data_IF_344400790317
#
_entry.id   IF_344400790317
#
_cell.length_a   1.000
_cell.length_b   1.000
_cell.length_c   1.000
_cell.angle_alpha   90.00
_cell.angle_beta   90.00
_cell.angle_gamma   90.00
#
_symmetry.space_group_name_H-M   'P 1'
#
loop_
_entity.id
_entity.type
_entity.pdbx_description
1 polymer ?
#
# COMPACT_ATOMS: atom_id res chain seq x y z
N UNK A 1 36.29 -9.71 18.66
CA UNK A 1 35.26 -8.99 18.03
C UNK A 1 35.89 -7.83 16.95
N UNK A 2 36.74 -6.63 17.75
CA UNK A 2 37.52 -5.68 16.64
C UNK A 2 38.21 -6.79 15.34
N UNK A 3 39.52 -7.29 16.01
CA UNK A 3 40.09 -8.07 14.91
C UNK A 3 39.42 -9.04 13.80
N UNK A 4 37.67 -9.46 14.09
CA UNK A 4 37.19 -10.21 13.24
C UNK A 4 36.21 -9.15 12.55
N UNK A 5 36.23 -7.90 12.72
CA UNK A 5 35.50 -6.90 11.44
C UNK A 5 36.79 -6.02 10.60
N UNK A 6 38.11 -6.55 10.86
CA UNK A 6 39.32 -5.91 10.62
C UNK A 6 39.50 -6.83 9.07
N UNK A 7 39.93 -8.39 9.77
CA UNK A 7 39.56 -9.49 8.89
C UNK A 7 39.09 -9.57 8.02
N UNK A 8 36.99 -8.79 7.97
CA UNK A 8 36.07 -8.53 7.23
C UNK A 8 36.81 -7.88 6.16
N UNK A 9 37.30 -6.80 6.93
CA UNK A 9 37.72 -5.26 5.73
C UNK A 9 38.88 -5.37 4.69
N UNK A 10 39.40 -6.36 4.55
CA UNK A 10 40.59 -6.65 4.20
C UNK A 10 40.65 -7.70 3.26
N UNK A 11 39.75 -8.87 3.38
CA UNK A 11 39.87 -9.93 2.87
C UNK A 11 38.08 -9.70 1.56
N UNK A 12 37.58 -9.19 1.83
CA UNK A 12 36.47 -8.50 0.99
C UNK A 12 37.13 -8.01 -0.23
N UNK A 13 38.27 -7.14 0.13
CA UNK A 13 38.68 -6.55 -1.46
C UNK A 13 39.31 -7.50 -2.71
N UNK A 14 40.54 -8.86 -2.16
CA UNK A 14 41.06 -10.16 -2.35
C UNK A 14 39.86 -10.42 -3.16
N UNK A 15 38.69 -10.89 -2.70
CA UNK A 15 37.77 -11.46 -3.29
C UNK A 15 37.25 -10.60 -4.66
N UNK A 16 37.10 -9.55 -4.50
CA UNK A 16 37.19 -8.35 -5.35
C UNK A 16 37.44 -8.72 -6.56
N UNK A 17 38.67 -8.72 -6.32
CA UNK A 17 40.03 -8.82 -7.37
C UNK A 17 39.85 -10.32 -8.37
N UNK A 18 39.80 -11.02 -7.69
CA UNK A 18 39.65 -12.51 -7.83
C UNK A 18 38.11 -12.77 -8.77
N UNK A 19 36.69 -12.27 -8.35
CA UNK A 19 35.47 -12.53 -8.62
C UNK A 19 34.86 -11.08 -9.44
N UNK A 20 35.27 -10.90 -10.29
CA UNK A 20 34.40 -9.95 -11.54
C UNK A 20 33.38 -10.69 -11.50
N UNK A 21 31.93 -10.49 -11.21
CA UNK A 21 30.97 -10.95 -11.95
C UNK A 21 30.62 -10.38 -13.27
N UNK A 22 30.16 -11.46 -13.92
CA UNK A 22 30.19 -10.62 -15.68
C UNK A 22 28.81 -10.07 -15.63
N UNK A 23 28.81 -9.10 -15.03
CA UNK A 23 27.36 -8.81 -15.71
C UNK A 23 27.11 -7.86 -16.81
N UNK A 24 26.45 -9.24 -17.20
CA UNK A 24 25.80 -8.88 -18.99
C UNK A 24 24.13 -8.40 -18.95
N UNK A 25 23.90 -7.11 -18.32
CA UNK A 25 22.47 -6.79 -18.03
C UNK A 25 22.54 -5.48 -18.99
N UNK A 26 22.66 -5.48 -20.20
CA UNK A 26 22.42 -4.57 -21.14
C UNK A 26 21.04 -3.39 -21.00
N UNK A 27 20.39 -3.09 -20.13
CA UNK A 27 19.26 -2.40 -20.50
C UNK A 27 18.86 -1.07 -21.99
N UNK A 28 18.59 -0.96 -22.57
CA UNK A 28 18.86 -0.01 -23.37
C UNK A 28 17.74 1.17 -23.09
N UNK A 29 17.77 1.55 -21.37
CA UNK A 29 16.72 2.53 -21.23
C UNK A 29 18.27 3.89 -21.02
N UNK A 30 17.82 4.93 -21.45
CA UNK A 30 18.21 6.26 -21.30
C UNK A 30 18.73 6.38 -19.89
N UNK A 31 20.36 6.34 -19.52
CA UNK A 31 20.91 6.39 -18.05
C UNK A 31 20.26 7.17 -17.24
N UNK A 32 19.90 8.78 -18.07
CA UNK A 32 19.33 9.81 -17.19
C UNK A 32 18.15 9.40 -16.37
N UNK A 33 17.16 8.72 -16.78
CA UNK A 33 15.71 8.12 -16.09
C UNK A 33 15.59 7.72 -14.93
N UNK A 34 16.54 6.58 -14.92
CA UNK A 34 16.86 5.03 -13.76
C UNK A 34 17.67 5.83 -12.74
N UNK A 35 17.49 5.47 -11.55
CA UNK A 35 17.69 5.84 -10.01
C UNK A 35 19.12 5.76 -10.08
N UNK A 36 20.35 6.13 -10.18
CA UNK A 36 21.33 6.68 -10.83
C UNK A 36 21.93 5.13 -9.64
N UNK A 37 22.80 4.32 -9.85
CA UNK A 37 23.08 3.10 -9.47
C UNK A 37 24.41 2.57 -9.58
N UNK A 38 25.40 2.35 -8.67
CA UNK A 38 26.77 2.18 -8.86
C UNK A 38 27.19 0.40 -8.31
N UNK A 39 28.64 -0.12 -8.42
CA UNK A 39 28.91 -1.60 -8.79
C UNK A 39 28.39 -1.78 -7.38
N UNK A 40 27.47 -2.78 -6.66
CA UNK A 40 27.51 -3.71 -5.84
C UNK A 40 26.93 -2.82 -4.56
N UNK A 41 26.65 -1.81 -4.54
CA UNK A 41 25.67 -0.92 -3.82
C UNK A 41 24.48 -0.86 -4.51
N UNK A 42 23.89 -0.83 -5.54
CA UNK A 42 23.28 -0.25 -6.87
C UNK A 42 22.98 1.13 -6.75
N UNK A 43 21.85 1.15 -6.29
CA UNK A 43 20.92 2.98 -6.57
C UNK A 43 20.83 2.85 -4.50
N UNK A 44 21.22 2.00 -3.59
CA UNK A 44 21.31 2.44 -2.45
C UNK A 44 21.50 3.74 -2.20
N UNK A 45 22.59 4.75 -2.15
CA UNK A 45 22.43 6.00 -2.08
C UNK A 45 21.25 6.37 -2.67
N UNK A 46 20.77 6.80 -3.50
CA UNK A 46 19.13 7.06 -3.96
C UNK A 46 18.15 6.70 -2.97
N UNK A 47 18.31 5.90 -2.66
CA UNK A 47 16.75 5.19 -1.58
C UNK A 47 17.46 5.95 -0.35
N UNK A 48 18.73 5.62 0.13
CA UNK A 48 18.91 6.56 1.47
C UNK A 48 18.62 8.25 1.49
N UNK A 49 18.99 8.96 0.54
CA UNK A 49 18.57 9.90 0.46
C UNK A 49 17.61 10.40 0.30
N UNK A 50 16.46 9.21 -0.17
CA UNK A 50 14.90 10.01 -0.75
C UNK A 50 14.20 9.07 0.03
N UNK A 51 14.83 8.56 1.67
CA UNK A 51 14.10 7.55 2.56
C UNK A 51 12.60 8.33 3.26
N UNK A 52 12.63 9.63 3.18
CA UNK A 52 11.70 10.41 3.82
C UNK A 52 10.33 10.61 3.23
N UNK A 53 10.56 10.73 1.82
CA UNK A 53 10.09 10.92 0.31
C UNK A 53 9.72 9.38 -0.52
N UNK A 54 9.95 8.68 0.48
CA UNK A 54 9.96 7.13 -0.37
C UNK A 54 9.43 6.77 -1.95
N UNK A 55 7.79 7.24 -1.44
CA UNK A 55 6.54 6.87 -1.64
C UNK A 55 6.55 7.55 -3.14
N UNK A 56 6.52 8.98 -3.16
CA UNK A 56 6.86 10.17 -3.74
C UNK A 56 7.86 10.05 -4.63
N UNK A 57 9.15 9.80 -4.48
CA UNK A 57 10.36 9.73 -5.66
C UNK A 57 10.10 8.15 -6.34
N UNK A 58 9.64 7.38 -5.20
CA UNK A 58 9.38 6.30 -6.54
C UNK A 58 8.36 6.44 -7.32
N UNK A 59 7.01 7.25 -7.05
CA UNK A 59 6.49 7.61 -8.18
C UNK A 59 6.80 8.41 -8.99
N UNK A 60 7.42 9.75 -8.98
CA UNK A 60 8.37 10.51 -10.01
C UNK A 60 9.54 9.63 -10.94
N UNK A 61 9.66 8.75 -10.54
CA UNK A 61 10.68 7.98 -11.00
C UNK A 61 9.67 6.96 -11.87
N UNK A 62 8.33 6.35 -11.55
CA UNK A 62 7.56 5.80 -12.43
C UNK A 62 7.02 6.15 -13.29
N UNK A 63 7.10 7.74 -13.38
CA UNK A 63 6.04 8.71 -14.24
C UNK A 63 7.52 9.08 -15.15
N UNK A 64 8.50 9.62 -14.63
CA UNK A 64 9.63 9.89 -15.39
C UNK A 64 10.57 8.72 -16.69
N UNK A 65 9.97 7.43 -16.22
CA UNK A 65 10.43 6.32 -16.71
C UNK A 65 9.93 6.20 -18.09
N UNK A 66 10.36 5.62 -19.17
CA UNK A 66 10.29 4.99 -20.94
C UNK A 66 8.74 3.85 -20.16
N UNK A 67 7.85 3.85 -20.68
CA UNK A 67 6.61 2.82 -20.83
C UNK A 67 6.49 2.84 -19.59
N UNK A 68 6.52 3.66 -18.37
CA UNK A 68 6.33 3.70 -17.14
C UNK A 68 6.57 2.46 -16.07
N UNK A 69 7.92 2.31 -16.44
CA UNK A 69 8.55 0.57 -15.84
C UNK A 69 10.17 1.19 -15.75
N UNK A 70 10.94 0.90 -14.60
CA UNK A 70 12.16 0.97 -14.65
C UNK A 70 12.82 -0.10 -13.22
N UNK A 71 13.81 -0.56 -13.43
CA UNK A 71 15.02 -1.31 -12.87
C UNK A 71 15.06 -0.49 -11.60
N UNK A 72 15.26 -1.06 -10.76
CA UNK A 72 15.96 -0.56 -9.23
C UNK A 72 16.65 -1.41 -8.70
N UNK A 73 18.07 -1.06 -9.13
CA UNK A 73 19.17 -1.97 -8.53
C UNK A 73 19.49 -2.54 -7.31
N UNK A 74 19.24 -2.94 -6.33
CA UNK A 74 19.69 -2.93 -5.44
C UNK A 74 21.78 -3.41 -4.90
N UNK A 75 21.72 -3.45 -3.67
CA UNK A 75 23.21 -3.88 -3.11
C UNK A 75 23.17 -6.02 -3.71
N UNK A 76 24.61 -6.12 -3.75
CA UNK A 76 24.96 -7.34 -4.21
C UNK A 76 24.68 -8.22 -5.57
N UNK A 77 23.99 -7.30 -6.19
CA UNK A 77 23.71 -7.80 -7.91
C UNK A 77 21.54 -8.13 -7.56
N UNK A 78 21.12 -7.84 -6.52
CA UNK A 78 19.32 -7.90 -6.64
C UNK A 78 19.33 -6.83 -7.22
N UNK A 79 17.96 -6.89 -8.08
CA UNK A 79 16.79 -6.24 -9.15
C UNK A 79 15.67 -6.42 -8.59
N UNK A 80 14.90 -4.92 -8.31
CA UNK A 80 13.15 -4.93 -8.53
C UNK A 80 12.58 -4.38 -9.51
N UNK A 81 11.44 -4.57 -10.63
CA UNK A 81 11.34 -4.28 -11.19
C UNK A 81 9.92 -3.18 -10.87
N UNK A 82 9.80 -2.03 -10.75
CA UNK A 82 8.56 -0.87 -10.65
C UNK A 82 8.20 -0.63 -11.62
N UNK A 83 6.95 -1.29 -12.06
CA UNK A 83 5.79 -0.23 -12.81
C UNK A 83 4.37 0.05 -12.61
N UNK A 84 4.47 1.29 -13.45
CA UNK A 84 3.10 1.89 -13.45
C UNK A 84 2.50 1.68 -14.58
N UNK A 85 2.57 0.83 -15.41
CA UNK A 85 1.80 0.57 -16.78
C UNK A 85 0.45 -0.66 -16.69
N UNK A 86 -0.23 0.03 -16.57
CA UNK A 86 -1.35 -1.24 -17.49
C UNK A 86 -1.21 -2.35 -17.36
N UNK A 87 -0.72 -2.67 -18.50
CA UNK A 87 -0.68 -3.89 -19.30
C UNK A 87 0.04 -4.74 -18.60
N UNK A 88 1.29 -4.54 -18.44
CA UNK A 88 2.19 -4.65 -17.93
C UNK A 88 1.36 -5.57 -16.28
N UNK A 89 0.56 -4.63 -15.48
CA UNK A 89 -0.21 -5.02 -14.10
C UNK A 89 -1.20 -6.05 -14.67
N UNK A 90 -1.59 -5.67 -15.69
CA UNK A 90 -2.66 -6.85 -16.23
C UNK A 90 -2.07 -8.08 -16.38
N UNK A 91 -0.71 -8.45 -17.17
CA UNK A 91 -0.05 -9.37 -17.46
C UNK A 91 0.79 -10.16 -15.56
N UNK A 92 0.78 -9.81 -14.60
CA UNK A 92 0.90 -9.54 -13.65
C UNK A 92 -0.17 -10.44 -12.56
N UNK A 93 -0.90 -9.29 -13.20
CA UNK A 93 -2.21 -9.55 -11.76
C UNK A 93 -3.06 -10.93 -12.14
N UNK A 94 -3.11 -11.11 -13.94
CA UNK A 94 -4.24 -11.78 -14.49
C UNK A 94 -3.51 -12.77 -15.68
N UNK A 95 -2.97 -12.32 -16.75
CA UNK A 95 -2.40 -13.25 -17.66
C UNK A 95 -1.71 -14.34 -17.44
N UNK A 96 -0.32 -13.82 -16.32
CA UNK A 96 0.61 -14.91 -16.24
C UNK A 96 0.56 -15.22 -14.23
N UNK A 97 -0.69 -15.56 -13.81
CA UNK A 97 -1.04 -15.00 -12.53
C UNK A 97 0.14 -16.13 -11.65
N UNK A 98 -0.08 -17.17 -12.15
CA UNK A 98 0.53 -18.19 -12.12
C UNK A 98 2.29 -18.17 -11.46
N UNK A 99 2.50 -17.67 -12.21
CA UNK A 99 4.42 -16.96 -12.29
C UNK A 99 4.73 -15.91 -11.64
N UNK A 100 3.35 -15.01 -11.43
CA UNK A 100 3.84 -14.19 -10.24
C UNK A 100 3.47 -14.12 -8.71
N UNK A 101 3.90 -14.72 -8.30
CA UNK A 101 3.86 -15.31 -6.41
C UNK A 101 4.13 -14.25 -5.53
N UNK A 102 3.81 -14.12 -4.45
CA UNK A 102 4.49 -13.28 -3.39
C UNK A 102 5.89 -14.15 -3.18
N UNK A 103 6.19 -15.37 -3.25
CA UNK A 103 6.88 -15.82 -3.35
C UNK A 103 7.86 -15.97 -1.50
N UNK A 104 8.58 -16.25 -1.25
CA UNK A 104 9.51 -16.60 0.12
C UNK A 104 9.72 -15.28 0.75
N UNK A 105 10.41 -14.78 0.59
CA UNK A 105 10.60 -13.42 0.73
C UNK A 105 9.93 -12.85 1.53
N UNK A 106 8.50 -12.55 0.41
CA UNK A 106 7.23 -11.50 1.60
C UNK A 106 6.73 -12.66 2.87
N UNK A 107 6.66 -14.18 2.11
CA UNK A 107 5.96 -15.27 3.32
C UNK A 107 6.98 -15.19 4.92
N UNK A 108 8.33 -15.47 4.20
CA UNK A 108 9.13 -15.24 5.65
C UNK A 108 9.37 -13.37 6.38
N UNK A 109 9.36 -13.00 5.37
CA UNK A 109 9.09 -11.22 6.36
C UNK A 109 7.73 -11.22 6.91
N UNK A 110 6.73 -11.48 6.61
CA UNK A 110 5.38 -11.45 7.55
C UNK A 110 4.55 -12.56 8.17
N UNK A 111 5.58 -13.55 8.02
CA UNK A 111 5.33 -15.31 8.88
C UNK A 111 4.73 -14.75 10.22
N UNK A 112 5.70 -14.01 11.24
CA UNK A 112 5.25 -13.70 12.66
C UNK A 112 3.98 -13.19 12.66
N UNK A 113 3.57 -12.43 11.51
CA UNK A 113 2.15 -11.49 11.96
C UNK A 113 0.83 -12.16 11.05
N UNK A 114 1.21 -12.91 10.11
CA UNK A 114 0.28 -13.49 9.04
C UNK A 114 0.17 -15.17 8.78
N UNK A 115 1.17 -15.70 9.17
CA UNK A 115 1.40 -17.23 9.05
C UNK A 115 1.31 -17.61 7.68
N UNK A 116 0.40 -18.56 7.95
CA UNK A 116 0.42 -19.46 6.38
C UNK A 116 -1.08 -18.54 6.00
N UNK A 117 -2.03 -17.51 6.88
CA UNK A 117 -3.04 -17.15 6.12
C UNK A 117 -3.34 -16.15 4.91
N UNK A 118 -4.37 -16.67 4.35
CA UNK A 118 -4.11 -15.97 3.02
C UNK A 118 -3.51 -14.45 2.20
N UNK A 119 -3.29 -13.25 3.58
CA UNK A 119 -2.48 -12.22 3.22
C UNK A 119 -1.06 -13.02 2.59
N UNK A 120 -0.73 -14.14 2.77
CA UNK A 120 1.31 -14.27 2.92
C UNK A 120 1.14 -15.17 2.32
N UNK A 121 -0.10 -16.41 2.01
CA UNK A 121 0.56 -17.61 1.24
C UNK A 121 0.38 -17.81 -0.33
N UNK A 122 0.45 -18.38 -0.93
CA UNK A 122 0.41 -18.97 -2.29
C UNK A 122 0.34 -20.13 -2.91
N UNK A 123 -0.31 -20.41 -4.51
CA UNK A 123 -0.78 -21.45 -5.02
C UNK A 123 -2.08 -22.19 -4.52
N UNK A 124 -1.88 -23.42 -4.17
CA UNK A 124 -3.43 -24.55 -3.77
C UNK A 124 -3.74 -23.96 -2.26
N UNK A 125 -2.83 -23.65 -1.38
CA UNK A 125 -3.25 -23.57 -0.13
C UNK A 125 -4.16 -21.65 -0.38
N UNK A 126 -3.03 -21.03 -1.17
CA UNK A 126 -3.82 -19.79 -1.12
C UNK A 126 -5.67 -19.81 -2.00
N UNK A 127 -5.16 -20.48 -3.27
CA UNK A 127 -6.53 -20.63 -3.67
C UNK A 127 -7.55 -21.29 -3.14
N UNK A 128 -7.40 -22.47 -2.02
CA UNK A 128 -8.53 -23.04 -1.19
C UNK A 128 -8.58 -22.10 -0.12
N UNK A 129 -8.02 -21.62 0.34
CA UNK A 129 -8.55 -20.50 1.49
C UNK A 129 -9.09 -18.95 0.95
N UNK A 130 -8.64 -18.79 -0.30
CA UNK A 130 -9.72 -17.66 -1.26
C UNK A 130 -10.79 -18.55 -1.49
N UNK A 131 -11.18 -19.18 -1.81
CA UNK A 131 -12.68 -19.33 -2.12
C UNK A 131 -13.48 -20.07 -1.36
N UNK A 132 -12.88 -20.51 -0.08
CA UNK A 132 -13.68 -20.44 1.42
C UNK A 132 -14.06 -19.15 1.37
N UNK A 133 -12.95 -18.21 2.05
CA UNK A 133 -13.42 -16.49 2.34
C UNK A 133 -14.06 -15.91 1.41
N UNK A 134 -14.65 -15.92 -0.23
CA UNK A 134 -15.10 -15.45 -0.95
C UNK A 134 -16.57 -15.90 -1.05
N UNK A 135 -16.51 -17.10 -0.50
CA UNK A 135 -18.05 -17.61 -0.11
C UNK A 135 -18.58 -16.60 0.53
N UNK A 136 -17.78 -16.75 1.96
CA UNK A 136 -18.14 -15.85 3.27
C UNK A 136 -18.40 -14.18 3.11
N UNK A 137 -17.76 -13.96 2.38
CA UNK A 137 -17.77 -12.32 2.13
C UNK A 137 -19.10 -11.74 0.80
N UNK A 138 -19.48 -12.98 0.52
CA UNK A 138 -20.64 -12.71 -0.42
C UNK A 138 -22.09 -13.52 0.12
N UNK A 139 -21.82 -13.63 1.65
CA UNK A 139 -22.99 -13.73 2.76
C UNK A 139 -24.37 -12.68 2.74
N UNK A 140 -25.65 -12.90 2.57
CA UNK A 140 -26.15 -11.76 3.26
C UNK A 140 -26.20 -11.57 4.34
N UNK A 141 -25.87 -12.47 5.49
CA UNK A 141 -26.25 -12.65 6.88
C UNK A 141 -24.43 -11.45 7.18
N UNK A 142 -23.65 -11.38 6.49
CA UNK A 142 -22.23 -11.14 7.05
C UNK A 142 -22.44 -9.72 6.56
N UNK A 143 -23.49 -9.88 5.42
CA UNK A 143 -23.47 -7.94 4.66
C UNK A 143 -24.19 -7.11 5.87
N UNK A 144 -25.22 -7.91 6.54
CA UNK A 144 -26.17 -6.87 7.14
C UNK A 144 -25.45 -6.94 8.70
N UNK A 145 -24.85 -8.02 9.17
CA UNK A 145 -24.10 -8.06 10.28
C UNK A 145 -23.23 -6.76 10.24
N UNK A 146 -22.26 -6.64 9.09
CA UNK A 146 -21.24 -5.26 8.65
C UNK A 146 -22.34 -4.06 8.98
N UNK A 147 -23.32 -4.53 8.02
CA UNK A 147 -24.22 -2.37 8.16
C UNK A 147 -24.55 -2.21 9.44
N UNK A 148 -24.81 -3.35 10.44
CA UNK A 148 -25.51 -2.86 11.98
C UNK A 148 -24.19 -2.42 12.60
N UNK A 149 -22.95 -3.43 12.80
CA UNK A 149 -21.59 -3.10 13.50
C UNK A 149 -21.45 -1.59 12.87
N UNK A 150 -21.48 -1.16 11.84
CA UNK A 150 -21.21 0.24 11.25
C UNK A 150 -21.86 1.05 11.75
N UNK A 151 -23.06 0.95 11.34
CA UNK A 151 -24.25 2.24 11.88
C UNK A 151 -24.27 2.38 13.90
N UNK A 152 -23.84 1.41 14.39
CA UNK A 152 -23.80 1.01 15.42
C UNK A 152 -22.60 1.88 16.03
N UNK A 153 -21.38 1.35 15.22
CA UNK A 153 -20.16 2.45 15.50
C UNK A 153 -20.14 3.84 15.47
N UNK A 154 -20.84 4.32 14.02
CA UNK A 154 -21.17 5.56 13.37
C UNK A 154 -22.00 6.38 14.55
N UNK A 155 -22.85 5.67 14.91
CA UNK A 155 -24.21 6.75 15.85
C UNK A 155 -23.64 6.89 17.54
N UNK A 156 -23.17 5.73 17.87
CA UNK A 156 -22.33 5.94 19.11
C UNK A 156 -21.03 6.43 19.65
N UNK A 157 -20.53 6.71 18.70
CA UNK A 157 -18.80 6.87 19.03
C UNK A 157 -18.51 8.04 17.92
N UNK A 158 -18.62 7.64 16.59
CA UNK A 158 -17.97 8.83 15.82
C UNK A 158 -18.86 9.89 15.39
N UNK A 159 -20.27 10.06 15.47
CA UNK A 159 -20.74 11.44 15.41
C UNK A 159 -20.71 12.12 16.99
N UNK A 160 -21.13 11.73 17.89
CA UNK A 160 -20.95 11.87 19.36
C UNK A 160 -19.71 12.50 19.41
N UNK A 161 -18.78 12.33 19.35
CA UNK A 161 -17.40 12.94 19.15
C UNK A 161 -16.80 14.01 18.28
N UNK A 162 -17.27 13.95 16.91
CA UNK A 162 -17.67 15.24 16.52
C UNK A 162 -18.32 16.27 16.76
N UNK A 163 -19.56 15.97 17.20
CA UNK A 163 -20.56 16.40 18.00
C UNK A 163 -20.04 17.62 18.86
N UNK A 164 -19.42 16.70 20.09
CA UNK A 164 -18.29 17.27 20.86
C UNK A 164 -17.59 18.07 20.53
N UNK A 165 -16.48 17.82 20.00
CA UNK A 165 -15.27 19.10 19.01
C UNK A 165 -16.39 20.00 18.18
N UNK A 166 -17.19 19.91 17.60
CA UNK A 166 -17.95 20.75 16.77
C UNK A 166 -18.30 21.72 17.91
N UNK A 167 -19.06 21.47 18.84
CA UNK A 167 -19.68 22.52 20.48
C UNK A 167 -18.42 23.01 20.97
N UNK A 168 -17.11 22.62 21.23
CA UNK A 168 -15.88 22.92 21.57
C UNK A 168 -14.76 23.40 20.66
N UNK A 169 -15.13 23.74 19.30
CA UNK A 169 -14.21 24.31 18.21
C UNK A 169 -12.97 23.40 18.47
N UNK A 170 -12.68 22.23 18.83
CA UNK A 170 -11.45 21.52 19.08
C UNK A 170 -11.65 20.97 17.65
N UNK A 171 -9.45 20.80 17.49
CA UNK A 171 -9.03 20.31 16.56
C UNK A 171 -9.16 19.13 16.21
N UNK A 172 -9.12 18.00 15.86
CA UNK A 172 -9.48 16.67 16.12
C UNK A 172 -7.91 15.93 14.72
N UNK A 173 -7.68 15.02 14.88
CA UNK A 173 -6.63 14.46 13.95
C UNK A 173 -7.99 13.73 13.89
N UNK A 174 -7.99 13.60 12.36
CA UNK A 174 -9.60 13.04 11.52
C UNK A 174 -8.52 11.76 10.99
N UNK A 175 -7.03 12.56 10.84
CA UNK A 175 -6.79 10.22 10.45
C UNK A 175 -6.55 9.13 11.40
N UNK A 176 -6.54 10.08 12.95
CA UNK A 176 -6.76 8.88 14.40
C UNK A 176 -7.86 8.51 14.11
N UNK A 177 -8.66 9.58 14.22
CA UNK A 177 -10.29 9.13 14.62
C UNK A 177 -10.81 7.83 13.33
N UNK A 178 -10.65 8.22 12.46
CA UNK A 178 -10.67 7.27 11.18
C UNK A 178 -10.22 5.45 11.50
N UNK A 179 -9.10 6.02 11.73
CA UNK A 179 -8.11 4.69 12.15
C UNK A 179 -9.12 3.84 13.27
N UNK A 180 -9.17 4.60 14.29
CA UNK A 180 -9.62 4.55 15.67
C UNK A 180 -11.16 3.29 14.92
N UNK A 181 -11.73 4.36 14.39
CA UNK A 181 -13.45 4.06 14.16
C UNK A 181 -13.15 2.59 12.97
N UNK A 182 -12.39 2.47 12.44
CA UNK A 182 -11.80 1.19 11.18
C UNK A 182 -11.28 -0.11 11.96
N UNK A 183 -10.61 0.22 13.20
CA UNK A 183 -9.95 -0.62 13.68
C UNK A 183 -11.27 -1.63 14.98
N UNK A 184 -12.12 -0.27 15.56
CA UNK A 184 -13.40 -0.87 15.55
C UNK A 184 -14.06 -1.98 15.57
N UNK A 185 -14.24 -1.39 14.13
CA UNK A 185 -15.48 -2.28 12.99
C UNK A 185 -14.49 -3.49 12.73
N UNK A 186 -13.68 -3.33 12.45
CA UNK A 186 -12.90 -4.80 12.00
C UNK A 186 -12.97 -5.85 13.01
N UNK A 187 -12.35 -4.96 14.22
CA UNK A 187 -12.77 -6.63 15.50
C UNK A 187 -14.13 -6.63 15.80
N UNK A 188 -14.97 -6.10 15.69
CA UNK A 188 -16.30 -6.37 15.83
C UNK A 188 -16.77 -7.36 14.95
N UNK A 189 -16.80 -6.85 13.67
CA UNK A 189 -16.63 -7.83 12.34
C UNK A 189 -15.81 -9.29 12.51
N UNK A 190 -14.45 -9.27 12.54
CA UNK A 190 -13.88 -10.44 12.57
C UNK A 190 -13.83 -11.67 13.69
N UNK A 191 -13.72 -10.61 14.43
CA UNK A 191 -13.59 -11.67 16.14
C UNK A 191 -14.60 -11.23 17.22
N UNK A 192 -15.59 -10.37 16.30
CA UNK A 192 -16.97 -10.64 17.76
C UNK A 192 -16.25 -9.75 18.87
N UNK A 193 -15.35 -9.20 19.05
CA UNK A 193 -14.89 -8.31 19.93
C UNK A 193 -14.49 -6.54 19.79
N UNK A 194 -15.04 -5.78 20.39
CA UNK A 194 -15.25 -4.90 20.97
C UNK A 194 -13.90 -3.74 21.45
N UNK A 195 -12.76 -3.45 20.97
CA UNK A 195 -11.62 -2.33 21.50
C UNK A 195 -11.77 -1.61 22.29
N UNK A 196 -13.06 -1.00 21.83
CA UNK A 196 -13.30 0.78 22.56
C UNK A 196 -12.43 1.43 22.11
N UNK A 197 -11.68 1.25 21.06
CA UNK A 197 -10.53 2.08 20.58
C UNK A 197 -10.61 3.44 20.07
N UNK A 198 -12.26 3.91 19.62
CA UNK A 198 -13.19 4.83 19.15
C UNK A 198 -13.84 5.66 20.79
N UNK A 199 -13.30 5.88 21.85
CA UNK A 199 -14.39 6.55 22.56
C UNK A 199 -13.53 8.06 23.23
N UNK A 200 -14.07 8.70 24.09
CA UNK A 200 -14.43 10.11 24.11
C UNK A 200 -12.90 10.36 24.88
N UNK A 201 -12.76 9.51 25.79
CA UNK A 201 -11.27 9.46 26.15
C UNK A 201 -10.19 9.13 25.42
N UNK A 202 -10.22 8.91 23.99
CA UNK A 202 -8.83 8.45 22.89
C UNK A 202 -8.42 7.54 23.76
N UNK A 203 -8.49 6.47 24.85
CA UNK A 203 -7.27 5.26 25.34
C UNK A 203 -6.52 4.84 24.38
N UNK A 204 -5.03 4.31 25.08
CA UNK A 204 -4.29 3.57 24.38
C UNK A 204 -5.53 2.22 24.30
N UNK A 205 -5.89 1.62 23.56
CA UNK A 205 -6.33 0.28 23.68
C UNK A 205 -5.11 -0.47 23.17
N UNK A 206 -5.14 -1.63 24.36
CA UNK A 206 -3.52 -2.37 24.50
C UNK A 206 -3.52 -2.84 23.01
N UNK A 207 -4.70 -3.84 23.06
CA UNK A 207 -4.62 -4.68 21.87
C UNK A 207 -4.32 -3.75 20.47
N UNK A 208 -5.09 -2.80 19.73
CA UNK A 208 -4.62 -1.95 18.92
C UNK A 208 -2.95 -1.43 18.86
N UNK A 209 -2.32 -1.23 20.02
CA UNK A 209 -1.43 -0.37 20.13
C UNK A 209 -0.04 -1.95 19.67
N UNK A 210 -0.68 -3.37 20.55
CA UNK A 210 0.08 -3.83 20.18
C UNK A 210 0.10 -4.90 18.63
N UNK A 211 -1.31 -4.22 18.29
CA UNK A 211 -1.42 -4.73 16.81
C UNK A 211 -0.47 -4.12 15.69
N UNK A 212 -0.54 -2.39 15.86
CA UNK A 212 0.41 -1.53 15.33
C UNK A 212 1.70 -1.64 15.15
N UNK A 213 2.20 -2.22 16.67
CA UNK A 213 3.63 -2.32 16.46
C UNK A 213 3.92 -3.79 16.00
N UNK A 214 3.16 -4.27 15.67
CA UNK A 214 3.47 -5.93 15.43
C UNK A 214 3.43 -5.34 13.42
N UNK A 215 2.21 -4.88 13.10
CA UNK A 215 2.13 -4.21 11.25
C UNK A 215 3.64 -3.25 11.73
N UNK A 216 3.95 -2.51 12.11
CA UNK A 216 4.86 -1.99 11.92
C UNK A 216 6.74 -2.61 11.59
N UNK A 217 6.24 -3.40 12.66
CA UNK A 217 7.82 -4.55 12.99
C UNK A 217 7.81 -5.42 11.68
N UNK A 218 6.92 -5.50 11.36
CA UNK A 218 6.65 -6.51 10.70
C UNK A 218 6.86 -6.14 9.11
N UNK A 219 6.39 -4.80 8.74
CA UNK A 219 6.37 -4.02 7.93
C UNK A 219 8.27 -3.67 7.72
N UNK A 220 8.56 -3.06 8.95
CA UNK A 220 9.82 -3.18 8.53
C UNK A 220 10.86 -3.43 8.12
N UNK A 221 10.75 -4.76 8.18
CA UNK A 221 11.83 -5.92 7.44
C UNK A 221 11.95 -5.62 5.96
N UNK A 222 10.87 -5.43 5.20
CA UNK A 222 10.82 -5.14 3.75
C UNK A 222 11.56 -3.49 3.17
N UNK A 223 12.24 -2.65 4.22
CA UNK A 223 12.84 -1.57 3.79
C UNK A 223 14.42 -1.93 4.06
N UNK A 224 14.62 -3.29 4.74
CA UNK A 224 15.79 -3.34 4.91
C UNK A 224 17.17 -4.27 3.54
N UNK A 225 18.06 -3.75 3.67
CA UNK A 225 18.57 -4.21 2.16
C UNK A 225 19.02 -5.63 2.01
N UNK A 226 19.51 -6.83 3.02
CA UNK A 226 19.69 -7.99 2.86
C UNK A 226 18.58 -8.40 3.82
N UNK A 227 18.03 -9.64 3.76
CA UNK A 227 16.91 -10.27 4.62
C UNK A 227 17.92 -11.15 6.15
N UNK A 228 19.03 -11.00 5.83
CA UNK A 228 19.86 -11.19 7.25
C UNK A 228 20.20 -10.27 8.67
N UNK A 229 20.06 -9.09 7.69
CA UNK A 229 20.02 -7.96 8.75
C UNK A 229 18.84 -7.06 9.72
N UNK A 230 17.46 -8.06 8.93
CA UNK A 230 16.48 -7.37 9.90
C UNK A 230 16.46 -8.63 11.05
N UNK A 231 17.44 -9.67 10.76
CA UNK A 231 17.31 -10.67 11.76
C UNK A 231 18.29 -10.32 13.30
N UNK A 232 19.02 -9.04 13.00
CA UNK A 232 19.98 -8.84 13.57
C UNK A 232 19.25 -7.46 14.70
N UNK A 233 18.71 -6.06 13.38
CA UNK A 233 18.20 -4.68 13.88
C UNK A 233 17.20 -4.97 13.72
N UNK A 234 16.71 -3.61 14.07
CA UNK A 234 15.04 -2.69 14.52
C UNK A 234 15.26 -1.58 13.47
N UNK A 235 14.03 -1.17 13.09
CA UNK A 235 13.37 0.67 12.74
C UNK A 235 12.93 0.60 11.54
N UNK A 236 11.39 1.02 11.47
CA UNK A 236 10.92 2.36 10.82
C UNK A 236 10.07 1.45 9.15
N UNK A 237 9.11 1.18 8.88
CA UNK A 237 8.10 0.93 7.89
C UNK A 237 7.29 1.23 6.74
N UNK A 238 7.26 0.35 5.19
CA UNK A 238 7.47 0.95 4.24
C UNK A 238 6.53 0.99 2.79
N UNK A 239 4.82 0.46 2.96
CA UNK A 239 4.36 0.15 2.02
C UNK A 239 3.37 0.84 1.43
N UNK A 240 3.88 1.49 0.05
CA UNK A 240 2.73 2.16 -0.82
C UNK A 240 2.49 1.05 -2.46
N UNK A 241 3.50 0.12 -1.98
CA UNK A 241 3.65 -0.69 -3.80
C UNK A 241 3.66 -1.79 -3.09
N UNK A 242 2.52 -2.68 -3.96
CA UNK A 242 2.76 -4.11 -4.34
C UNK A 242 3.81 -4.91 -5.04
N UNK A 243 4.32 -6.07 -4.13
CA UNK A 243 5.56 -6.80 -4.58
C UNK A 243 5.18 -8.11 -4.90
N UNK A 244 5.81 -8.54 -5.81
CA UNK A 244 5.93 -10.22 -6.30
C UNK A 244 7.05 -11.02 -6.64
N UNK A 245 7.08 -11.99 -7.12
CA UNK A 245 8.44 -12.52 -7.14
C UNK A 245 8.17 -13.20 -8.57
N UNK A 246 8.95 -13.72 -9.69
CA UNK A 246 8.83 -14.62 -10.86
C UNK A 246 9.10 -15.65 -10.28
N UNK A 247 8.50 -16.63 -10.81
CA UNK A 247 8.72 -17.45 -10.18
C UNK A 247 9.97 -19.10 -11.27
N UNK A 248 9.51 -18.09 -12.64
CA UNK A 248 10.07 -18.58 -14.16
C UNK A 248 10.70 -17.25 -14.65
N UNK A 249 11.54 -17.34 -15.90
CA UNK A 249 11.41 -16.41 -16.98
C UNK A 249 10.81 -16.33 -17.08
N UNK A 250 10.46 -14.80 -17.86
CA UNK A 250 9.23 -14.35 -18.46
C UNK A 250 9.64 -13.14 -19.13
N UNK A 251 9.02 -12.32 -20.19
CA UNK A 251 8.93 -10.82 -20.95
C UNK A 251 7.69 -10.07 -20.75
N UNK A 252 7.35 -8.92 -20.39
CA UNK A 252 7.07 -8.16 -19.80
C UNK A 252 6.08 -7.87 -21.08
N UNK A 253 4.90 -7.61 -21.27
CA UNK A 253 4.20 -7.05 -22.34
C UNK A 253 4.60 -5.66 -23.25
N UNK A 254 6.05 -4.93 -22.52
CA UNK A 254 6.63 -3.84 -22.74
C UNK A 254 7.88 -4.09 -23.33
N UNK A 255 8.54 -5.13 -23.48
CA UNK A 255 9.82 -5.73 -23.80
C UNK A 255 10.68 -5.62 -22.65
N UNK A 256 10.32 -5.50 -21.82
CA UNK A 256 11.23 -5.62 -20.46
C UNK A 256 11.06 -7.29 -19.71
N UNK A 257 12.79 -7.84 -20.42
CA UNK A 257 13.37 -9.02 -19.91
C UNK A 257 13.10 -9.28 -17.90
N UNK A 258 12.50 -10.65 -17.57
CA UNK A 258 12.26 -10.78 -16.60
C UNK A 258 13.16 -12.35 -15.89
N UNK A 259 13.46 -12.11 -15.28
CA UNK A 259 14.51 -13.51 -14.81
C UNK A 259 14.00 -14.38 -12.97
N UNK A 260 13.58 -15.07 -13.46
CA UNK A 260 13.77 -16.11 -12.35
C UNK A 260 14.19 -15.91 -10.82
N UNK A 261 13.21 -15.37 -9.95
CA UNK A 261 14.11 -15.06 -8.43
C UNK A 261 14.17 -13.46 -8.79
N UNK A 262 13.45 -12.73 -9.61
CA UNK A 262 13.39 -11.16 -9.67
C UNK A 262 12.20 -10.80 -9.30
N UNK A 263 12.50 -9.86 -8.12
CA UNK A 263 11.19 -8.91 -7.25
C UNK A 263 10.34 -8.28 -8.51
N UNK A 264 9.54 -8.56 -8.41
CA UNK A 264 8.59 -7.72 -9.34
C UNK A 264 7.34 -6.56 -8.48
N UNK A 265 7.68 -5.23 -8.80
CA UNK A 265 6.57 -4.41 -8.24
C UNK A 265 5.82 -3.11 -8.84
N UNK A 266 4.48 -3.44 -8.46
CA UNK A 266 4.05 -2.22 -9.11
C UNK A 266 3.20 -0.65 -7.98
N UNK A 267 2.67 0.21 -9.02
CA UNK A 267 2.43 1.53 -7.98
C UNK A 267 1.79 1.79 -8.04
N UNK A 268 0.69 1.71 -7.11
CA UNK A 268 -1.28 1.82 -7.18
C UNK A 268 -0.81 3.12 -6.89
N UNK A 269 -0.45 3.57 -6.13
CA UNK A 269 -0.05 5.78 -5.79
C UNK A 269 0.51 6.01 -7.21
N UNK A 270 1.13 6.01 -7.98
CA UNK A 270 1.51 6.68 -9.42
C UNK A 270 0.28 6.06 -9.70
N UNK A 271 0.03 5.32 -10.65
CA UNK A 271 -0.92 5.04 -11.15
C UNK A 271 -1.83 6.17 -11.31
N UNK A 272 -2.35 6.46 -9.43
CA UNK A 272 -3.49 7.32 -9.33
C UNK A 272 -3.32 8.60 -9.86
N UNK A 273 -1.97 9.03 -10.50
CA UNK A 273 -1.28 10.15 -10.70
C UNK A 273 -0.73 10.38 -11.86
N UNK A 274 -0.99 9.55 -12.52
CA UNK A 274 -0.43 9.19 -13.99
C UNK A 274 -1.30 10.41 -15.31
N UNK A 275 -0.95 11.21 -15.88
CA UNK A 275 -1.72 11.76 -16.63
C UNK A 275 -1.76 10.99 -18.06
N UNK A 276 -1.43 10.40 -18.67
CA UNK A 276 -1.55 9.40 -19.30
C UNK A 276 -2.64 8.30 -19.15
N UNK A 277 -2.93 8.06 -18.16
CA UNK A 277 -3.93 7.16 -17.23
C UNK A 277 -5.34 7.90 -16.98
N UNK A 278 -5.48 8.98 -16.44
CA UNK A 278 -6.22 9.77 -16.09
C UNK A 278 -6.76 11.60 -16.83
N UNK A 279 -5.81 11.77 -18.15
CA UNK A 279 -5.92 12.98 -18.37
C UNK A 279 -5.02 14.43 -17.63
N UNK A 280 -4.99 15.62 -18.21
CA UNK A 280 -4.11 16.64 -17.90
C UNK A 280 -4.68 17.33 -16.39
N UNK A 281 -6.13 16.93 -16.14
CA UNK A 281 -6.66 17.27 -15.05
C UNK A 281 -6.78 15.76 -13.82
N UNK A 282 -5.26 15.23 -13.79
CA UNK A 282 -5.17 14.26 -13.09
C UNK A 282 -4.85 14.42 -11.39
N UNK A 283 -4.25 15.83 -11.56
CA UNK A 283 -4.31 16.65 -10.06
C UNK A 283 -5.13 16.55 -9.49
N UNK A 284 -6.86 17.28 -10.05
CA UNK A 284 -7.43 17.82 -9.89
C UNK A 284 -8.10 16.89 -9.12
N UNK A 285 -9.08 17.10 -8.18
CA UNK A 285 -10.16 16.13 -7.39
C UNK A 285 -11.33 16.80 -7.82
N UNK A 286 -12.16 15.38 -8.93
CA UNK A 286 -13.09 15.24 -9.96
C UNK A 286 -14.04 14.05 -10.08
N UNK A 287 -14.60 14.41 -8.26
CA UNK A 287 -16.01 13.12 -8.88
C UNK A 287 -16.21 12.75 -9.80
N UNK A 288 -16.77 13.86 -10.66
CA UNK A 288 -17.28 13.91 -11.71
C UNK A 288 -16.65 12.93 -12.79
N UNK A 289 -15.45 12.22 -12.84
CA UNK A 289 -14.63 11.72 -13.60
C UNK A 289 -15.68 10.03 -13.79
N UNK A 290 -15.72 9.65 -12.57
CA UNK A 290 -16.63 8.72 -12.20
C UNK A 290 -18.12 8.31 -12.42
N UNK A 291 -18.50 9.12 -13.10
CA UNK A 291 -19.96 9.46 -13.46
C UNK A 291 -20.56 10.06 -15.34
N UNK A 292 -21.18 8.82 -15.87
CA UNK A 292 -21.31 8.61 -17.07
C UNK A 292 -23.11 9.11 -16.70
N UNK A 293 -23.56 9.88 -18.02
CA UNK A 293 -24.95 10.19 -17.87
C UNK A 293 -25.47 9.19 -18.71
N UNK A 294 -26.65 8.39 -18.10
CA UNK A 294 -27.24 7.71 -19.15
C UNK A 294 -27.68 8.07 -19.57
N UNK A 295 -27.93 7.80 -21.19
CA UNK A 295 -28.30 8.67 -22.48
C UNK A 295 -30.24 8.05 -22.68
N UNK A 296 -30.90 6.89 -21.57
CA UNK A 296 -31.97 6.70 -21.53
C UNK A 296 -32.68 6.79 -20.76
N UNK A 297 -32.25 7.61 -19.55
CA UNK A 297 -32.80 7.65 -18.14
C UNK A 297 -32.49 8.99 -17.79
N UNK A 298 -31.73 9.59 -18.35
CA UNK A 298 -31.28 11.04 -17.70
C UNK A 298 -30.44 11.19 -16.89
N UNK A 299 -30.21 9.44 -15.94
CA UNK A 299 -29.20 9.56 -14.68
C UNK A 299 -28.14 9.69 -14.64
N UNK A 300 -27.41 10.34 -13.83
CA UNK A 300 -25.59 10.13 -13.98
C UNK A 300 -25.49 8.30 -12.94
N UNK A 301 -24.92 8.04 -13.97
CA UNK A 301 -24.30 6.73 -13.49
C UNK A 301 -23.18 6.13 -12.91
N UNK A 302 -22.81 5.97 -11.84
CA UNK A 302 -21.31 5.30 -11.81
C UNK A 302 -20.88 4.64 -12.20
N UNK A 303 -19.55 4.56 -13.10
CA UNK A 303 -18.47 3.81 -13.80
C UNK A 303 -17.03 3.74 -13.17
N UNK A 304 -17.27 2.59 -12.72
CA UNK A 304 -15.80 2.21 -12.40
C UNK A 304 -15.06 2.31 -12.75
N UNK A 305 -13.09 2.83 -13.00
CA UNK A 305 -12.13 2.98 -13.79
C UNK A 305 -11.55 1.29 -13.95
N UNK A 306 -10.93 0.95 -14.47
CA UNK A 306 -10.49 -0.60 -14.84
C UNK A 306 -9.62 -0.58 -13.81
N UNK A 307 -9.88 -2.20 -13.02
CA UNK A 307 -8.82 -2.43 -12.24
C UNK A 307 -7.53 -2.74 -12.09
N UNK A 308 -6.71 -3.08 -13.55
CA UNK A 308 -5.69 -2.94 -13.79
C UNK A 308 -5.01 -1.39 -14.24
N UNK A 309 -6.05 -0.33 -14.40
CA UNK A 309 -5.41 0.76 -14.18
C UNK A 309 -5.64 1.75 -13.15
N UNK A 310 -6.34 1.02 -12.23
CA UNK A 310 -6.90 1.44 -10.90
C UNK A 310 -6.27 0.79 -9.63
N UNK A 311 -5.49 0.27 -9.69
CA UNK A 311 -5.24 -1.38 -8.74
C UNK A 311 -5.66 -1.13 -6.87
N UNK A 312 -5.94 0.06 -6.70
CA UNK A 312 -6.69 0.40 -5.83
C UNK A 312 -6.69 -0.69 -4.67
N UNK A 313 -7.64 -1.71 -4.96
CA UNK A 313 -7.78 -2.95 -4.42
C UNK A 313 -7.57 -4.31 -4.93
N UNK A 314 -6.55 -4.44 -5.31
CA UNK A 314 -5.85 -4.82 -6.68
C UNK A 314 -6.71 -5.23 -7.59
N UNK A 315 -6.75 -6.24 -8.59
CA UNK A 315 -7.42 -6.82 -9.37
C UNK A 315 -6.90 -8.70 -9.74
N UNK A 316 -7.37 -9.30 -10.65
CA UNK A 316 -7.67 -10.06 -11.27
C UNK A 316 -7.73 -11.33 -10.14
N UNK A 317 -7.52 -12.28 -10.17
CA UNK A 317 -7.21 -13.14 -8.78
C UNK A 317 -7.24 -13.07 -7.31
N UNK A 318 -6.05 -11.81 -6.94
CA UNK A 318 -6.13 -11.45 -6.15
C UNK A 318 -6.87 -9.83 -5.79
N UNK A 319 -8.10 -9.82 -6.21
CA UNK A 319 -8.69 -8.69 -6.08
C UNK A 319 -9.68 -8.66 -4.59
N UNK A 320 -9.39 -7.58 -3.65
CA UNK A 320 -9.76 -7.66 -2.23
C UNK A 320 -11.00 -8.28 -2.06
N UNK A 321 -11.31 -9.22 -1.21
CA UNK A 321 -12.63 -9.56 -0.64
C UNK A 321 -13.24 -8.69 0.42
N UNK A 322 -12.77 -7.57 1.03
CA UNK A 322 -13.06 -6.82 2.08
C UNK A 322 -13.51 -5.46 1.20
N UNK A 323 -13.49 -5.46 -0.45
CA UNK A 323 -13.96 -4.28 -1.52
C UNK A 323 -15.05 -3.52 -1.14
N UNK A 324 -16.14 -4.35 -0.94
CA UNK A 324 -17.25 -4.44 -1.15
C UNK A 324 -18.04 -3.70 0.26
N UNK A 325 -17.08 -4.54 1.41
CA UNK A 325 -17.07 -3.98 2.71
C UNK A 325 -16.43 -2.55 2.92
N UNK A 326 -15.63 -2.05 2.45
CA UNK A 326 -14.63 -1.20 2.46
C UNK A 326 -16.05 -0.16 2.10
N UNK A 327 -16.25 -0.23 0.94
CA UNK A 327 -16.87 1.08 0.09
C UNK A 327 -18.56 1.03 1.10
N UNK A 328 -18.66 0.34 1.34
CA UNK A 328 -20.25 0.29 2.24
C UNK A 328 -19.56 1.35 3.85
N UNK A 329 -18.53 0.66 4.43
CA UNK A 329 -18.03 1.69 5.50
C UNK A 329 -17.63 3.30 5.24
N UNK A 330 -17.00 3.22 3.63
CA UNK A 330 -16.79 4.78 3.55
C UNK A 330 -17.93 5.70 3.08
N UNK A 331 -19.18 5.02 2.51
CA UNK A 331 -20.33 5.32 1.87
C UNK A 331 -21.00 5.80 3.26
N UNK A 332 -21.37 4.86 4.67
CA UNK A 332 -21.80 4.97 5.92
C UNK A 332 -21.23 6.13 6.43
N UNK A 333 -20.18 6.41 6.75
CA UNK A 333 -19.10 7.40 7.12
C UNK A 333 -19.72 8.77 6.55
N UNK A 334 -19.42 9.06 5.37
CA UNK A 334 -19.31 9.85 4.30
C UNK A 334 -20.67 10.40 4.41
N UNK A 335 -22.10 9.65 4.42
CA UNK A 335 -22.92 9.95 4.53
C UNK A 335 -23.54 10.55 5.84
N UNK A 336 -23.02 10.16 6.70
CA UNK A 336 -23.62 10.71 8.13
C UNK A 336 -22.91 11.31 8.64
N UNK A 337 -21.65 11.64 8.22
CA UNK A 337 -20.70 12.95 8.52
C UNK A 337 -21.14 14.20 7.85
N UNK A 338 -21.51 14.10 6.42
CA UNK A 338 -21.20 14.93 5.83
C UNK A 338 -22.70 15.88 5.84
N UNK A 339 -23.82 15.11 6.22
CA UNK A 339 -24.72 15.23 6.07
C UNK A 339 -25.35 16.19 7.91
N UNK A 340 -24.33 16.00 8.43
CA UNK A 340 -24.34 16.74 9.83
C UNK A 340 -23.42 17.83 10.12
N UNK A 341 -22.44 17.47 9.25
CA UNK A 341 -20.99 18.12 9.37
C UNK A 341 -20.64 19.17 8.55
N UNK A 342 -19.46 20.04 8.58
CA UNK A 342 -18.38 20.24 7.61
C UNK A 342 -17.59 20.75 8.43
N UNK A 343 -16.49 19.31 7.80
CA UNK A 343 -14.83 18.99 8.25
C UNK A 343 -14.44 20.59 7.19
N UNK A 344 -13.23 21.17 8.34
CA UNK A 344 -12.89 22.03 7.71
C UNK A 344 -11.20 21.79 8.13
N UNK A 345 -10.36 21.33 7.22
CA UNK A 345 -8.64 21.31 7.62
C UNK A 345 -8.14 22.33 8.33
N UNK A 346 -7.43 22.01 9.43
CA UNK A 346 -6.43 22.77 9.70
C UNK A 346 -4.64 22.85 9.36
N UNK A 347 -4.87 23.20 7.86
CA UNK A 347 -3.07 23.24 7.02
C UNK A 347 -2.57 24.61 7.23
N UNK A 348 -1.56 24.97 6.56
CA UNK A 348 -1.08 25.27 6.38
C UNK A 348 -1.64 25.70 4.63
N UNK A 349 -2.32 27.17 3.71
CA UNK A 349 -1.99 27.71 2.88
C UNK A 349 -0.93 26.79 1.57
N UNK A 350 -0.99 26.61 0.93
CA UNK A 350 0.16 25.56 -0.07
C UNK A 350 0.58 24.54 0.45
N UNK A 351 0.26 23.81 1.64
CA UNK A 351 1.09 22.56 1.77
C UNK A 351 0.79 21.59 1.38
N UNK A 352 1.61 20.59 0.81
CA UNK A 352 0.71 19.10 0.46
C UNK A 352 1.20 18.20 1.48
N UNK A 353 0.22 17.33 1.71
CA UNK A 353 0.69 16.28 2.46
C UNK A 353 1.52 15.14 2.01
N UNK A 354 2.58 15.00 3.10
CA UNK A 354 3.41 14.21 2.53
C UNK A 354 3.00 12.94 3.18
N UNK A 355 3.26 12.33 2.34
CA UNK A 355 2.76 10.89 2.86
C UNK A 355 3.92 10.00 3.36
N UNK A 356 3.41 8.94 4.50
CA UNK A 356 4.22 7.95 4.95
C UNK A 356 4.36 6.92 4.79
N UNK A 357 4.88 5.79 4.10
CA UNK A 357 4.58 4.35 4.30
C UNK A 357 4.39 3.42 5.55
N UNK A 358 3.61 2.48 5.69
CA UNK A 358 3.10 1.60 6.43
C UNK A 358 3.21 0.38 6.00
N UNK A 359 2.14 -0.66 6.58
CA UNK A 359 1.43 -1.44 5.95
C UNK A 359 0.39 -0.80 4.96
N UNK A 360 -0.28 0.22 5.20
CA UNK A 360 -0.73 1.38 4.61
C UNK A 360 -0.08 2.93 4.64
N UNK A 361 -0.67 3.49 3.35
CA UNK A 361 0.45 4.75 3.65
C UNK A 361 -0.94 5.88 4.70
N UNK A 362 -0.09 6.63 5.46
CA UNK A 362 -0.45 7.74 6.50
C UNK A 362 -0.13 8.49 5.80
N UNK A 363 -0.80 9.61 6.24
CA UNK A 363 -0.13 11.39 6.33
C UNK A 363 0.57 11.34 7.40
N UNK A 364 2.41 12.45 6.93
CA UNK A 364 2.84 12.66 8.13
C UNK A 364 2.45 13.84 8.87
N UNK A 365 2.25 13.70 10.25
CA UNK A 365 1.58 14.67 11.21
C UNK A 365 0.03 14.44 11.75
N UNK A 366 -0.69 13.19 10.74
CA UNK A 366 -2.12 13.66 11.16
C UNK A 366 -2.90 14.35 9.91
N UNK A 367 -4.06 14.56 9.94
CA UNK A 367 -5.20 15.20 9.19
C UNK A 367 -6.01 15.87 10.28
N UNK A 368 -5.33 17.46 10.63
CA UNK A 368 -5.99 17.95 11.79
C UNK A 368 -7.30 18.63 10.86
N UNK A 369 -8.22 18.97 11.60
CA UNK A 369 -9.43 19.70 10.76
C UNK A 369 -10.49 19.83 12.39
N UNK A 370 -10.86 20.78 11.87
CA UNK A 370 -11.95 21.48 13.00
C UNK A 370 -13.60 21.10 12.40
N UNK A 371 -14.41 20.56 13.10
CA UNK A 371 -15.14 20.17 13.00
C UNK A 371 -16.47 21.70 13.04
N UNK A 372 -17.39 21.87 12.39
CA UNK A 372 -18.47 22.80 12.25
C UNK A 372 -19.78 22.07 11.82
N UNK A 373 -20.83 22.43 12.69
CA UNK A 373 -22.21 21.51 12.55
C UNK A 373 -22.89 22.90 10.75
N UNK A 374 -23.56 21.50 10.04
CA UNK A 374 -24.11 22.28 9.24
C UNK A 374 -25.74 22.42 9.57
N UNK A 375 -25.93 23.68 9.12
CA UNK A 375 -27.15 23.96 9.70
C UNK A 375 -27.37 23.99 7.97
#
# INVERSE_FOLDING_TARGET
MIQSLLFFCFLLPLVFIIFKPKSKFKSKSDERLAPKSYPFIGSYLSIYTNRHRLIQWTSDAVHNSPNFTFLLRRPFGQSRIITGNPTVVQHILKTQFSTYQKGGIFRDTLFDLLGDGIFNVDGDAWKFQRQLSSHEFNTKSLRHFVEHVVDSELNERLLPILTTAAANETVLDLQDILQRFAFDNICKIAFGYDPGYLTPSLPDAKFAVAFEDAVRISSERFRMITPLLWKIQRLYPPVPIDTKAATVDDVFPDGTDVKKGMVVSYHPYAMGRMETLWGGDYIEFRPERWLKKDEREEKMRFVPRDPYTYPVFQAGPRICLGKDMAFLQMKRVVAGVLRQFKVVPVVNDGSEPVFVGALTSKMKGGFPVKIKERK
#
